data_IF_291988079303
#
_entry.id   IF_291988079303
#
_cell.length_a   1.000
_cell.length_b   1.000
_cell.length_c   1.000
_cell.angle_alpha   90.00
_cell.angle_beta   90.00
_cell.angle_gamma   90.00
#
_symmetry.space_group_name_H-M   'P 1'
#
loop_
_entity.id
_entity.type
_entity.pdbx_description
1 polymer ?
#
# COMPACT_ATOMS: atom_id res chain seq x y z
N UNK A 1 3.50 19.91 -22.06
CA UNK A 1 3.07 18.63 -22.11
C UNK A 1 2.10 18.18 -21.37
N UNK A 2 2.41 18.62 -19.88
CA UNK A 2 1.78 18.51 -18.54
C UNK A 2 0.81 19.43 -18.74
N UNK A 3 1.26 20.75 -19.03
CA UNK A 3 0.35 21.43 -19.03
C UNK A 3 -1.01 21.90 -20.03
N UNK A 4 -0.61 21.40 -21.15
CA UNK A 4 -1.87 20.96 -22.21
C UNK A 4 -2.74 19.72 -21.58
N UNK A 5 -2.36 18.55 -21.06
CA UNK A 5 -2.70 17.33 -21.10
C UNK A 5 -3.73 17.97 -19.58
N UNK A 6 -3.53 18.91 -18.64
CA UNK A 6 -4.21 19.15 -17.68
C UNK A 6 -5.51 20.29 -18.50
N UNK A 7 -5.00 20.95 -18.97
CA UNK A 7 -6.04 22.13 -20.48
C UNK A 7 -7.24 21.06 -20.75
N UNK A 8 -6.48 19.99 -21.72
CA UNK A 8 -7.51 18.90 -21.99
C UNK A 8 -8.40 18.14 -20.94
N UNK A 9 -8.45 17.34 -20.47
CA UNK A 9 -8.96 17.17 -18.93
C UNK A 9 -9.56 18.20 -18.43
N UNK A 10 -9.43 19.13 -18.33
CA UNK A 10 -10.21 20.30 -17.78
C UNK A 10 -11.66 20.71 -18.92
N UNK A 11 -10.70 20.86 -20.22
CA UNK A 11 -11.75 21.31 -21.52
C UNK A 11 -12.92 20.18 -21.60
N UNK A 12 -12.23 19.15 -21.49
CA UNK A 12 -13.27 17.96 -21.61
C UNK A 12 -14.53 17.33 -20.53
N UNK A 13 -13.99 17.81 -19.33
CA UNK A 13 -14.91 18.12 -17.78
C UNK A 13 -15.11 18.98 -17.94
N UNK A 14 -14.87 20.23 -18.74
CA UNK A 14 -16.08 21.11 -18.34
C UNK A 14 -17.33 21.27 -19.90
N UNK A 15 -16.96 20.55 -20.97
CA UNK A 15 -17.67 20.44 -21.81
C UNK A 15 -18.73 19.60 -21.70
N UNK A 16 -18.15 18.63 -21.03
CA UNK A 16 -19.01 17.67 -20.24
C UNK A 16 -20.25 18.11 -19.19
N UNK A 17 -20.00 19.35 -18.63
CA UNK A 17 -20.59 20.23 -17.38
C UNK A 17 -21.89 21.45 -18.19
N UNK A 18 -21.28 21.47 -19.67
CA UNK A 18 -22.53 22.37 -20.55
C UNK A 18 -23.64 21.42 -21.08
N UNK A 19 -23.44 19.78 -21.36
CA UNK A 19 -24.58 19.65 -21.40
C UNK A 19 -26.10 19.28 -21.44
N UNK A 20 -26.28 20.89 -20.54
CA UNK A 20 -27.61 21.05 -20.49
C UNK A 20 -28.75 20.24 -21.16
N UNK A 21 -28.57 18.94 -20.66
CA UNK A 21 -30.00 18.07 -20.63
C UNK A 21 -29.92 16.80 -20.18
N UNK A 22 -30.19 16.06 -18.96
CA UNK A 22 -30.62 14.70 -18.77
C UNK A 22 -30.33 13.47 -17.96
N UNK A 23 -29.02 14.38 -16.80
CA UNK A 23 -28.85 13.51 -15.26
C UNK A 23 -28.68 14.39 -14.26
N UNK A 24 -29.93 14.46 -13.67
CA UNK A 24 -29.96 14.92 -12.39
C UNK A 24 -29.31 14.11 -11.86
N UNK A 25 -28.13 14.34 -11.12
CA UNK A 25 -26.93 13.73 -10.58
C UNK A 25 -27.31 14.19 -9.09
N UNK A 26 -28.17 13.53 -8.41
CA UNK A 26 -28.21 13.57 -7.36
C UNK A 26 -26.87 12.41 -6.39
N UNK A 27 -25.96 13.49 -6.23
CA UNK A 27 -25.02 13.35 -5.78
C UNK A 27 -24.93 12.07 -4.45
N UNK A 28 -25.76 11.69 -4.25
CA UNK A 28 -25.99 9.95 -3.44
C UNK A 28 -27.18 9.47 -4.03
N UNK A 29 -27.00 8.90 -5.21
CA UNK A 29 -27.73 7.73 -5.54
C UNK A 29 -26.92 6.61 -5.37
N UNK A 30 -27.65 5.51 -4.03
CA UNK A 30 -26.93 4.54 -3.64
C UNK A 30 -27.33 4.11 -3.65
N UNK A 31 -27.54 2.45 -3.92
CA UNK A 31 -28.09 1.76 -3.83
C UNK A 31 -27.46 0.37 -2.38
N UNK A 32 -27.96 0.20 -1.45
CA UNK A 32 -27.54 -0.35 -0.14
C UNK A 32 -28.06 -1.65 0.26
N UNK A 33 -27.84 -2.22 0.42
CA UNK A 33 -28.30 -3.99 0.96
C UNK A 33 -27.25 -4.67 2.00
N UNK A 34 -27.93 -4.30 3.14
CA UNK A 34 -29.13 -4.08 3.89
C UNK A 34 -29.00 -2.81 3.92
N UNK A 35 -30.61 -2.24 4.09
CA UNK A 35 -31.02 -0.27 4.14
C UNK A 35 -30.23 -0.39 5.37
N UNK A 36 -30.45 -0.89 6.96
CA UNK A 36 -30.19 -0.08 7.80
C UNK A 36 -29.15 -0.88 8.81
N UNK A 37 -28.20 -1.08 8.30
CA UNK A 37 -26.81 -1.78 9.17
C UNK A 37 -25.92 -0.55 8.76
N UNK A 38 -24.72 -0.88 9.90
CA UNK A 38 -23.06 -0.49 9.70
C UNK A 38 -22.66 -1.36 8.00
N UNK A 39 -22.88 -2.73 8.14
CA UNK A 39 -22.44 -3.29 7.32
C UNK A 39 -23.34 -3.53 6.27
N UNK A 40 -22.55 -3.42 4.89
CA UNK A 40 -23.70 -3.74 3.48
C UNK A 40 -22.60 -4.56 2.67
N UNK A 41 -23.86 -5.52 2.14
CA UNK A 41 -23.13 -6.54 1.31
C UNK A 41 -22.94 -6.04 -0.28
N UNK A 42 -24.25 -5.20 -0.52
CA UNK A 42 -23.88 -4.94 -1.59
C UNK A 42 -23.87 -3.13 -1.94
N UNK A 43 -23.04 -2.74 -2.12
CA UNK A 43 -23.09 -1.34 -2.56
C UNK A 43 -23.29 -0.64 -4.41
N UNK A 44 -23.82 0.01 -4.41
CA UNK A 44 -23.94 0.90 -5.68
C UNK A 44 -23.31 2.11 -5.63
N UNK A 45 -22.48 3.15 -6.05
CA UNK A 45 -22.52 4.46 -5.97
C UNK A 45 -22.69 5.16 -7.36
N UNK A 46 -22.66 6.78 -7.38
CA UNK A 46 -22.66 6.99 -8.68
C UNK A 46 -21.28 7.64 -8.54
N UNK A 47 -21.30 8.82 -8.16
CA UNK A 47 -19.75 9.57 -7.79
C UNK A 47 -18.96 9.02 -6.51
N UNK A 48 -19.80 8.68 -5.17
CA UNK A 48 -18.95 9.04 -3.83
C UNK A 48 -19.85 7.98 -3.21
N UNK A 49 -19.21 7.28 -2.93
CA UNK A 49 -19.65 6.29 -1.37
C UNK A 49 -18.84 6.04 -0.41
N UNK A 50 -19.64 6.70 1.20
CA UNK A 50 -18.70 6.07 2.22
C UNK A 50 -19.36 4.73 2.86
N UNK A 51 -18.62 4.04 3.78
CA UNK A 51 -19.59 3.06 4.79
C UNK A 51 -17.88 3.23 5.97
N UNK A 52 -18.97 2.75 6.78
CA UNK A 52 -17.90 1.96 7.68
C UNK A 52 -17.19 0.88 7.87
N UNK A 53 -18.47 -0.06 6.86
CA UNK A 53 -17.81 -1.80 6.85
C UNK A 53 -18.55 -2.35 5.67
N UNK A 54 -17.53 -2.71 4.92
CA UNK A 54 -18.32 -3.31 3.48
C UNK A 54 -17.88 -4.65 3.45
N UNK A 55 -18.84 -5.99 3.51
CA UNK A 55 -18.56 -7.13 2.99
C UNK A 55 -19.56 -7.51 1.92
N UNK A 56 -18.79 -7.67 0.76
CA UNK A 56 -19.32 -8.24 -0.13
C UNK A 56 -18.74 -7.36 -1.94
N UNK A 57 -19.50 -6.76 -2.16
CA UNK A 57 -19.01 -5.88 -3.78
C UNK A 57 -19.38 -3.91 -3.47
N UNK A 58 -18.87 -3.69 -3.56
CA UNK A 58 -18.65 -1.99 -3.73
C UNK A 58 -18.69 -1.60 -5.12
N UNK A 59 -19.46 -1.05 -6.03
CA UNK A 59 -19.39 0.03 -7.07
C UNK A 59 -19.23 1.56 -7.29
N UNK A 60 -18.52 1.68 -7.61
CA UNK A 60 -18.81 3.12 -7.91
C UNK A 60 -17.12 3.97 -8.66
N UNK A 61 -18.06 5.24 -8.40
CA UNK A 61 -16.22 6.23 -9.06
C UNK A 61 -15.08 6.05 -7.82
N UNK A 62 -16.00 6.67 -6.80
CA UNK A 62 -14.56 6.86 -5.50
C UNK A 62 -15.57 5.95 -4.60
N UNK A 63 -14.83 4.76 -3.35
CA UNK A 63 -15.37 4.09 -3.07
C UNK A 63 -14.42 4.37 -1.66
N UNK A 64 -15.10 4.24 -0.09
CA UNK A 64 -14.23 4.63 0.76
C UNK A 64 -14.64 3.80 2.29
N UNK A 65 -14.31 2.56 2.52
CA UNK A 65 -14.91 2.21 3.47
C UNK A 65 -13.46 2.28 5.05
N UNK A 66 -14.19 2.96 5.84
CA UNK A 66 -13.49 3.43 7.28
C UNK A 66 -12.93 2.47 7.74
N UNK A 67 -13.48 1.38 8.25
CA UNK A 67 -12.83 0.39 8.48
C UNK A 67 -12.76 -0.65 7.97
N UNK A 68 -13.69 -1.62 7.87
CA UNK A 68 -13.15 -3.28 7.63
C UNK A 68 -13.75 -3.28 6.26
N UNK A 69 -12.94 -3.63 5.10
CA UNK A 69 -13.85 -4.14 3.82
C UNK A 69 -13.20 -5.64 3.69
N UNK A 70 -14.51 -6.31 3.11
CA UNK A 70 -14.25 -7.68 3.03
C UNK A 70 -14.81 -7.58 1.96
N UNK A 71 -14.49 -8.02 0.85
CA UNK A 71 -14.91 -8.00 -0.29
C UNK A 71 -14.15 -7.85 -1.87
N UNK A 72 -14.92 -6.96 -3.03
CA UNK A 72 -14.22 -6.82 -3.82
C UNK A 72 -14.92 -5.31 -4.20
N UNK A 73 -13.85 -4.12 -4.60
CA UNK A 73 -13.80 -2.80 -4.46
C UNK A 73 -13.94 -2.23 -6.13
N UNK A 74 -14.40 -1.77 -6.79
CA UNK A 74 -14.09 -2.08 -8.23
C UNK A 74 -15.05 -0.09 -8.12
N UNK A 75 -13.78 0.13 -8.89
CA UNK A 75 -13.50 1.88 -9.26
C UNK A 75 -12.66 2.84 -9.45
N UNK A 76 -12.47 4.06 -9.51
CA UNK A 76 -11.44 5.24 -9.98
C UNK A 76 -10.69 4.69 -8.67
N UNK A 77 -11.38 5.35 -7.38
CA UNK A 77 -10.18 5.41 -6.65
C UNK A 77 -11.24 4.37 -5.93
N UNK A 78 -10.02 3.65 -4.85
CA UNK A 78 -10.53 2.74 -3.77
C UNK A 78 -9.75 2.87 -2.40
N UNK A 79 -10.49 3.34 -1.89
CA UNK A 79 -9.91 3.76 -0.14
C UNK A 79 -10.68 2.35 1.15
N UNK A 80 -9.51 1.83 1.63
CA UNK A 80 -10.04 0.95 3.05
C UNK A 80 -9.22 1.21 4.16
N UNK A 81 -9.55 1.38 5.50
CA UNK A 81 -8.48 1.15 6.57
C UNK A 81 -7.95 -0.07 6.58
N UNK A 82 -8.68 -1.15 6.63
CA UNK A 82 -8.29 -2.42 6.30
C UNK A 82 -8.94 -3.40 5.61
N UNK A 83 -8.56 -3.85 4.47
CA UNK A 83 -8.90 -4.99 3.11
C UNK A 83 -8.69 -6.18 3.32
N UNK A 84 -9.62 -6.78 3.06
CA UNK A 84 -9.37 -8.37 2.34
C UNK A 84 -10.13 -8.66 1.22
N UNK A 85 -9.46 -9.16 0.39
CA UNK A 85 -10.61 -9.15 -0.60
C UNK A 85 -9.40 -8.75 -2.36
N UNK A 86 -10.37 -7.65 -2.64
CA UNK A 86 -10.01 -7.49 -4.46
C UNK A 86 -9.79 -5.91 -4.55
N UNK A 87 -9.03 -4.69 -4.66
CA UNK A 87 -9.63 -3.65 -5.34
C UNK A 87 -9.23 -3.36 -7.24
N UNK A 88 -10.31 -2.92 -7.41
CA UNK A 88 -9.38 -3.04 -9.02
C UNK A 88 -10.25 -1.36 -8.92
N UNK A 89 -8.77 -0.01 -9.45
CA UNK A 89 -9.33 1.08 -9.63
C UNK A 89 -7.93 1.85 -10.43
N UNK A 90 -8.06 3.05 -10.36
CA UNK A 90 -6.64 3.98 -10.91
C UNK A 90 -5.92 4.19 -9.89
N UNK A 91 -6.82 4.49 -8.34
CA UNK A 91 -5.74 4.17 -7.22
C UNK A 91 -6.52 3.08 -6.50
N UNK A 92 -5.94 2.51 -5.43
CA UNK A 92 -6.70 1.56 -4.74
C UNK A 92 -5.46 2.08 -3.53
N UNK A 93 -6.00 2.39 -2.19
CA UNK A 93 -5.10 2.39 -0.87
C UNK A 93 -5.80 1.79 0.20
N UNK A 94 -4.95 0.76 0.98
CA UNK A 94 -5.72 0.02 2.26
C UNK A 94 -4.73 -0.51 2.35
N UNK A 95 -4.77 -1.16 4.38
CA UNK A 95 -3.74 -1.66 4.75
C UNK A 95 -4.50 -2.88 4.76
N UNK A 96 -3.92 -4.18 4.39
CA UNK A 96 -4.18 -5.34 4.14
C UNK A 96 -4.24 -6.12 5.79
N UNK A 97 -5.47 -6.96 6.06
CA UNK A 97 -5.50 -7.21 7.37
C UNK A 97 -5.61 -9.19 7.31
N UNK A 98 -5.72 -9.54 6.21
CA UNK A 98 -5.44 -10.88 5.65
C UNK A 98 -4.73 -10.95 4.21
N UNK A 99 -5.63 -11.42 3.33
CA UNK A 99 -5.34 -11.59 1.70
C UNK A 99 -5.84 -10.18 1.19
N UNK A 100 -5.17 -9.47 0.29
CA UNK A 100 -5.69 -8.82 -0.12
C UNK A 100 -4.79 -7.94 -1.49
N UNK A 101 -5.56 -8.29 -2.48
CA UNK A 101 -5.30 -8.44 -4.37
C UNK A 101 -5.72 -6.80 -4.85
N UNK A 102 -4.19 -5.94 -5.17
CA UNK A 102 -4.72 -4.41 -5.86
C UNK A 102 -4.85 -4.54 -7.12
N UNK A 103 -5.38 -3.86 -8.05
CA UNK A 103 -4.86 -4.01 -9.18
C UNK A 103 -5.49 -2.34 -9.66
N UNK A 104 -4.21 -1.68 -10.38
CA UNK A 104 -4.18 -0.43 -11.12
C UNK A 104 -3.19 -0.09 -11.39
N UNK A 105 -3.63 1.56 -11.43
CA UNK A 105 -2.21 2.53 -12.03
C UNK A 105 -1.48 2.74 -11.05
N UNK A 106 -1.89 3.09 -9.64
CA UNK A 106 -1.32 3.72 -8.36
C UNK A 106 -2.05 2.67 -6.98
N UNK A 107 -0.73 1.51 -6.68
CA UNK A 107 -1.39 0.91 -5.22
C UNK A 107 -0.92 1.38 -4.14
N UNK A 108 -1.07 1.46 -3.04
CA UNK A 108 -0.85 2.60 -2.04
C UNK A 108 -1.17 1.67 -0.16
N UNK A 109 -0.75 1.69 0.48
CA UNK A 109 -0.27 1.24 1.75
C UNK A 109 -0.74 2.57 2.65
N UNK A 110 -1.20 3.41 2.54
CA UNK A 110 -1.14 4.76 3.47
C UNK A 110 -2.57 5.28 3.41
N UNK A 111 -3.19 4.80 4.73
CA UNK A 111 -4.43 5.18 5.43
C UNK A 111 -3.59 6.23 6.31
N UNK A 112 -3.92 7.30 5.86
CA UNK A 112 -3.50 8.44 7.04
C UNK A 112 -3.98 8.10 8.45
N UNK A 113 -3.33 7.90 9.54
CA UNK A 113 -4.10 7.32 10.42
C UNK A 113 -4.09 9.03 11.20
N UNK A 114 -5.46 9.12 11.29
CA UNK A 114 -5.89 10.56 11.54
C UNK A 114 -6.60 10.57 13.67
N UNK A 115 -5.11 10.40 13.63
CA UNK A 115 -4.28 10.66 15.80
C UNK A 115 -5.44 10.37 16.10
N UNK A 116 -6.50 9.16 15.60
CA UNK A 116 -7.29 8.52 17.00
C UNK A 116 -6.31 7.76 17.77
N UNK A 117 -6.38 7.45 18.97
CA UNK A 117 -5.66 7.00 19.69
C UNK A 117 -6.47 5.86 20.47
N UNK A 118 -5.76 4.26 19.90
CA UNK A 118 -6.98 3.33 20.21
C UNK A 118 -6.87 3.16 21.59
N UNK A 119 -8.33 3.32 22.31
CA UNK A 119 -8.16 2.97 23.86
C UNK A 119 -7.80 1.81 24.36
N UNK A 120 -6.26 1.04 24.12
CA UNK A 120 -6.05 -0.25 24.43
C UNK A 120 -4.26 -0.70 24.16
N UNK A 121 -3.49 0.33 23.93
CA UNK A 121 -2.40 -0.20 23.78
C UNK A 121 -1.36 -0.08 25.23
N UNK A 122 -2.21 -1.70 26.09
CA UNK A 122 -0.48 -1.92 26.65
C UNK A 122 0.41 -2.21 26.09
N UNK A 123 1.99 -2.39 26.00
CA UNK A 123 2.77 -2.59 25.92
C UNK A 123 3.20 -3.60 25.78
N UNK A 124 2.04 -5.01 25.40
CA UNK A 124 2.51 -6.47 24.93
C UNK A 124 1.55 -6.75 24.05
N UNK A 125 0.98 -5.78 23.42
CA UNK A 125 0.37 -6.17 22.20
C UNK A 125 0.74 -6.07 20.85
N UNK A 126 2.07 -5.78 20.87
CA UNK A 126 2.60 -6.41 19.65
C UNK A 126 2.81 -7.13 18.73
N UNK A 127 1.92 -8.19 19.72
CA UNK A 127 1.95 -9.55 18.88
C UNK A 127 0.74 -10.81 18.99
N UNK A 128 -0.12 -10.08 18.49
CA UNK A 128 -1.10 -10.63 17.45
C UNK A 128 -1.27 -10.02 15.95
N UNK A 129 -0.27 -9.66 15.91
CA UNK A 129 0.27 -9.69 14.35
C UNK A 129 1.20 -10.78 13.76
N UNK A 130 0.71 -11.69 14.09
CA UNK A 130 0.61 -13.08 13.68
C UNK A 130 -0.94 -13.98 12.94
N UNK A 131 -0.28 -13.39 11.73
CA UNK A 131 -0.83 -14.38 10.56
C UNK A 131 -1.08 -14.04 9.53
N UNK A 132 -0.20 -13.43 8.91
CA UNK A 132 0.25 -13.74 7.04
C UNK A 132 -0.99 -12.67 6.29
N UNK A 133 -0.57 -11.27 6.53
CA UNK A 133 -0.62 -10.01 5.41
C UNK A 133 -0.10 -10.08 3.96
N UNK A 134 -0.64 -11.03 3.36
CA UNK A 134 -0.30 -11.42 1.99
C UNK A 134 -1.37 -10.21 1.11
N UNK A 135 -0.26 -9.07 0.76
CA UNK A 135 -0.55 -8.15 -0.41
C UNK A 135 0.04 -8.65 -1.55
N UNK A 136 -0.88 -8.68 -2.54
CA UNK A 136 -0.44 -9.13 -3.94
C UNK A 136 -0.47 -7.63 -4.87
N UNK A 137 0.12 -6.63 -5.42
CA UNK A 137 -0.33 -5.18 -5.99
C UNK A 137 0.53 -5.21 -7.41
N UNK A 138 -0.66 -5.34 -8.24
CA UNK A 138 -0.29 -5.23 -9.54
C UNK A 138 -0.30 -3.90 -10.39
N UNK A 139 0.22 -3.06 -10.54
CA UNK A 139 0.41 -1.71 -11.59
C UNK A 139 1.05 -0.68 -11.79
N UNK A 140 0.86 -0.04 -12.46
CA UNK A 140 2.12 1.15 -12.93
C UNK A 140 3.05 1.52 -11.72
N UNK A 141 2.52 1.99 -10.73
CA UNK A 141 3.33 2.37 -9.53
C UNK A 141 2.77 1.94 -7.75
N UNK A 142 3.71 0.98 -7.19
CA UNK A 142 3.21 0.01 -6.32
C UNK A 142 3.80 1.05 -5.14
N UNK A 143 3.38 1.59 -4.20
CA UNK A 143 4.19 2.14 -3.19
C UNK A 143 3.79 1.68 -1.87
N UNK A 144 4.89 1.03 -1.13
CA UNK A 144 4.60 0.04 0.00
C UNK A 144 3.21 -0.66 0.49
N UNK A 145 2.99 -1.24 -0.92
CA UNK A 145 1.21 -1.82 -1.48
C UNK A 145 1.43 -3.17 -1.19
N UNK A 146 2.52 -3.48 -0.20
CA UNK A 146 2.27 -5.05 0.09
C UNK A 146 3.72 -6.22 -0.44
N UNK A 147 3.47 -7.39 -0.05
CA UNK A 147 4.81 -7.88 -0.25
C UNK A 147 4.82 -8.99 -1.39
N UNK A 148 3.96 -8.63 -2.52
CA UNK A 148 4.59 -8.98 -3.47
C UNK A 148 3.69 -7.56 -4.23
N UNK A 149 4.52 -7.25 -5.47
CA UNK A 149 4.74 -5.93 -5.87
C UNK A 149 4.77 -5.99 -7.63
N UNK A 150 4.12 -5.84 -8.17
CA UNK A 150 4.41 -6.23 -9.67
C UNK A 150 4.19 -5.00 -10.81
N UNK A 151 4.71 -4.23 -11.00
CA UNK A 151 4.27 -2.67 -11.46
C UNK A 151 5.77 -2.55 -12.62
N UNK A 152 5.55 -1.08 -13.32
CA UNK A 152 6.89 -0.24 -13.58
C UNK A 152 8.16 -0.09 -12.48
N UNK A 153 7.71 0.52 -11.56
CA UNK A 153 7.86 1.15 -10.63
C UNK A 153 7.53 0.86 -9.15
N UNK A 154 8.17 -0.44 -8.29
CA UNK A 154 7.89 -0.83 -6.82
C UNK A 154 8.69 0.10 -5.88
N UNK A 155 7.90 0.63 -4.68
CA UNK A 155 8.54 1.67 -3.40
C UNK A 155 8.12 0.11 -2.24
N UNK A 156 9.05 -0.09 -1.47
CA UNK A 156 8.71 -1.03 -0.57
C UNK A 156 9.30 -2.41 -0.10
N UNK A 157 8.62 -2.83 0.50
CA UNK A 157 10.03 -4.68 0.91
C UNK A 157 8.91 -5.62 0.51
N UNK A 158 8.98 -7.02 0.51
CA UNK A 158 8.69 -8.18 -0.16
C UNK A 158 9.63 -8.25 -1.29
N UNK A 159 8.89 -8.94 -2.18
CA UNK A 159 8.86 -9.06 -3.73
C UNK A 159 8.48 -8.30 -4.42
N UNK A 160 9.52 -7.58 -5.07
CA UNK A 160 9.62 -6.67 -6.18
C UNK A 160 9.55 -7.02 -7.75
N UNK A 161 8.95 -6.58 -8.60
CA UNK A 161 8.95 -6.99 -10.15
C UNK A 161 8.99 -5.94 -11.08
N UNK A 162 9.73 -5.78 -11.48
CA UNK A 162 9.46 -4.30 -12.25
C UNK A 162 10.23 -3.55 -13.26
N UNK A 163 10.35 -2.73 -13.50
CA UNK A 163 11.59 -2.07 -14.25
C UNK A 163 12.83 -1.17 -13.24
N UNK A 164 12.15 -0.39 -12.60
CA UNK A 164 13.00 -0.10 -11.39
C UNK A 164 12.19 -0.63 -9.95
N UNK A 165 12.79 -1.17 -9.17
CA UNK A 165 12.58 -1.57 -7.76
C UNK A 165 13.40 -0.89 -6.84
N UNK A 166 12.78 -0.22 -5.82
CA UNK A 166 13.72 0.66 -5.07
C UNK A 166 13.05 -0.07 -3.06
N UNK A 167 13.99 -0.65 -2.41
CA UNK A 167 13.70 -1.42 -0.99
C UNK A 167 14.47 -0.01 0.09
N UNK A 168 14.25 0.36 0.87
CA UNK A 168 14.69 1.29 2.23
C UNK A 168 15.02 0.41 3.15
N UNK A 169 13.96 -0.16 3.72
CA UNK A 169 14.25 -1.23 4.94
C UNK A 169 13.38 -2.17 5.07
N UNK A 170 13.90 -3.48 5.87
CA UNK A 170 13.39 -4.63 5.52
C UNK A 170 13.66 -5.43 3.86
N UNK A 171 13.55 -6.75 4.43
CA UNK A 171 14.27 -7.80 3.06
C UNK A 171 13.32 -7.94 2.29
N UNK A 172 13.80 -7.96 1.43
CA UNK A 172 13.54 -7.77 0.11
C UNK A 172 14.11 -8.86 -1.27
N UNK A 173 13.23 -8.99 -1.98
CA UNK A 173 13.80 -9.56 -3.19
C UNK A 173 13.36 -8.71 -4.32
N UNK A 174 14.10 -7.88 -5.03
CA UNK A 174 13.98 -6.72 -6.32
C UNK A 174 14.34 -8.00 -7.79
N UNK A 175 13.49 -7.73 -8.63
CA UNK A 175 14.15 -8.30 -9.86
C UNK A 175 13.40 -7.20 -11.25
N UNK A 176 14.38 -6.69 -11.27
CA UNK A 176 14.43 -5.59 -12.57
C UNK A 176 15.17 -5.08 -13.19
N UNK A 177 15.09 -3.95 -14.01
CA UNK A 177 16.28 -3.48 -15.08
C UNK A 177 17.18 -2.47 -13.93
N UNK A 178 16.71 -1.79 -12.99
CA UNK A 178 17.42 -1.10 -12.23
C UNK A 178 16.85 -1.09 -10.86
N UNK A 179 17.59 -1.54 -9.65
CA UNK A 179 17.01 -2.22 -8.12
C UNK A 179 18.12 -0.74 -7.54
N UNK A 180 17.39 -0.74 -6.46
CA UNK A 180 17.89 0.24 -4.79
C UNK A 180 18.04 -0.63 -3.84
N UNK A 181 18.42 -0.87 -2.98
CA UNK A 181 18.65 -1.56 -2.05
C UNK A 181 19.16 -0.76 -0.72
N UNK A 182 19.02 -0.27 0.45
CA UNK A 182 19.84 0.11 1.44
C UNK A 182 20.01 -1.07 2.69
N UNK A 183 19.16 -1.95 2.87
CA UNK A 183 19.01 -3.29 4.12
C UNK A 183 18.60 -4.19 3.56
N UNK A 184 18.97 -5.95 3.62
CA UNK A 184 18.84 -7.09 3.49
C UNK A 184 17.51 -7.36 1.82
N UNK A 185 18.74 -6.76 0.91
CA UNK A 185 17.71 -6.73 -0.26
C UNK A 185 18.81 -7.53 -1.54
N UNK A 186 18.10 -8.56 -1.92
CA UNK A 186 18.50 -9.29 -2.89
C UNK A 186 18.43 -8.81 -3.98
N UNK A 187 19.05 -8.64 -5.07
CA UNK A 187 18.88 -7.82 -5.92
C UNK A 187 18.95 -8.82 -7.16
N UNK A 188 18.02 -8.69 -8.37
CA UNK A 188 18.24 -9.28 -9.67
C UNK A 188 18.08 -8.71 -10.92
N UNK A 189 19.17 -8.10 -11.53
CA UNK A 189 18.54 -6.99 -12.69
C UNK A 189 20.26 -6.54 -13.32
N UNK A 190 20.10 -5.45 -14.30
CA UNK A 190 20.77 -4.94 -14.85
C UNK A 190 21.76 -3.91 -14.39
N UNK A 191 20.79 -2.63 -13.45
CA UNK A 191 21.67 -2.17 -12.63
C UNK A 191 21.20 -2.57 -11.29
N UNK A 192 22.05 -3.37 -10.54
CA UNK A 192 21.45 -3.08 -8.86
C UNK A 192 22.81 -2.72 -7.91
N UNK A 193 21.93 -1.55 -7.48
CA UNK A 193 22.85 -0.66 -6.23
C UNK A 193 22.49 -0.73 -4.72
N UNK A 194 23.24 -0.73 -4.10
CA UNK A 194 23.53 -0.83 -2.65
C UNK A 194 24.13 0.02 -1.81
N UNK A 195 23.02 0.94 -1.02
CA UNK A 195 23.73 2.44 0.13
C UNK A 195 24.68 1.64 1.08
N UNK A 196 24.10 0.58 1.48
CA UNK A 196 24.73 0.53 3.09
C UNK A 196 25.70 -1.08 2.68
N UNK A 197 25.67 -1.62 1.94
CA UNK A 197 26.55 -2.91 1.56
C UNK A 197 27.66 -3.21 1.05
N UNK A 198 28.42 -4.22 0.92
CA UNK A 198 30.02 -3.98 0.68
C UNK A 198 30.52 -3.98 -0.21
N UNK A 199 29.42 -4.48 -1.61
CA UNK A 199 29.14 -4.04 -2.87
C UNK A 199 28.00 -3.18 -3.60
N UNK A 200 28.28 -1.74 -3.64
CA UNK A 200 28.00 -0.76 -4.06
C UNK A 200 27.01 -0.82 -5.39
N UNK A 201 27.76 -1.09 -6.07
CA UNK A 201 26.92 -1.66 -7.47
C UNK A 201 27.07 -2.87 -8.00
N UNK A 202 26.52 -3.42 -8.72
CA UNK A 202 26.62 -4.69 -9.52
C UNK A 202 25.33 -4.99 -10.63
N UNK A 203 25.90 -5.76 -11.60
CA UNK A 203 25.72 -6.14 -12.77
C UNK A 203 24.82 -7.42 -12.97
N UNK A 204 23.83 -8.01 -13.05
CA UNK A 204 23.22 -9.15 -12.99
C UNK A 204 22.55 -9.39 -11.74
N UNK A 205 23.41 -9.66 -10.28
CA UNK A 205 22.78 -9.90 -9.37
C UNK A 205 23.53 -9.20 -7.98
N UNK A 206 23.05 -8.67 -6.95
CA UNK A 206 23.38 -8.04 -5.58
C UNK A 206 22.64 -8.01 -4.30
N UNK A 207 23.70 -8.60 -3.30
CA UNK A 207 23.01 -8.48 -2.18
C UNK A 207 23.65 -7.06 -1.15
N UNK A 208 22.51 -6.59 -0.37
CA UNK A 208 22.58 -5.96 0.53
C UNK A 208 22.83 -6.56 1.77
N UNK A 209 23.75 -5.87 2.53
CA UNK A 209 23.43 -6.27 4.04
C UNK A 209 23.85 -5.10 4.99
N UNK A 210 23.35 -4.85 6.13
CA UNK A 210 24.04 -3.80 7.06
C UNK A 210 25.41 -4.26 7.60
N UNK A 211 26.32 -3.60 7.99
CA UNK A 211 26.86 -3.72 8.55
C UNK A 211 26.43 -4.26 10.30
N UNK A 212 27.04 -4.69 10.76
CA UNK A 212 26.62 -5.35 12.23
C UNK A 212 27.16 -4.39 12.85
N UNK A 213 25.95 -3.39 13.68
CA UNK A 213 26.18 -2.54 14.82
C UNK A 213 27.16 -3.08 15.66
N UNK A 214 28.49 -2.49 15.80
CA UNK A 214 29.22 -2.73 17.01
C UNK A 214 27.81 -2.00 18.11
N UNK A 215 27.77 -3.30 18.74
CA UNK A 215 27.31 -2.41 20.47
C UNK A 215 29.03 -2.19 21.26
N UNK A 216 28.83 -0.49 20.80
CA UNK A 216 29.73 -0.48 21.86
C UNK A 216 29.46 -0.10 23.61
N UNK A 217 29.34 -1.04 23.59
CA UNK A 217 29.33 -0.85 25.56
C UNK A 217 30.38 -2.45 26.33
N UNK A 218 31.59 -1.37 26.15
CA UNK A 218 32.72 -2.02 26.90
C UNK A 218 32.14 -1.25 28.30
N UNK A 219 32.74 -2.22 29.23
CA UNK A 219 32.65 -2.06 30.78
C UNK A 219 33.10 -2.98 31.50
N UNK A 220 34.26 -4.05 31.80
CA UNK A 220 34.97 -3.48 31.79
C UNK A 220 35.33 -3.76 33.55
N UNK A 221 35.99 -5.07 33.59
CA UNK A 221 35.91 -6.29 35.00
C UNK A 221 36.17 -4.81 36.30
N UNK A 222 35.78 -5.18 37.44
CA UNK A 222 35.64 -5.05 38.76
C UNK A 222 35.98 -6.43 39.03
N UNK A 223 37.04 -7.15 39.49
CA UNK A 223 37.02 -8.13 40.39
C UNK A 223 37.05 -7.49 41.60
N UNK A 224 36.22 -8.56 42.97
CA UNK A 224 35.61 -7.69 44.18
C UNK A 224 36.51 -9.27 44.99
N UNK A 225 37.83 -9.11 45.83
CA UNK A 225 37.77 -9.66 46.56
C UNK A 225 37.22 -10.07 47.71
N UNK A 226 36.56 -11.51 47.81
CA UNK A 226 35.40 -12.17 49.20
C UNK A 226 37.47 -12.74 49.87
N UNK A 227 37.18 -11.31 51.20
CA UNK A 227 37.61 -11.84 52.20
C UNK A 227 36.75 -12.96 52.99
N UNK A 228 36.60 -13.94 53.20
CA UNK A 228 36.09 -15.00 54.73
C UNK A 228 37.07 -16.08 54.75
#
# INVERSE_FOLDING_TARGET
>A
MIRIFIHSVFLILFSLINLDCGIALTTRATLKLPPQTKTEILRVNVIYGETDRMYGLNLGLANFVQKDLIGIQLGIVNGAEEGTGIQIGAINNSKPSFALLKIGIFNLNFFLDSGRPQPGDTPGSRDHRVKGDLSLSVGVANLASGKVNVGLFNYGYGFNTGLINWNGEGSAVSIGAVNIGETENFQIGILNFCKEGPIPFMIVANYCRSAPTENSSTNENTFVPETK
#
